data_IF_973031874215
#
_entry.id   IF_973031874215
#
_cell.length_a   1.000
_cell.length_b   1.000
_cell.length_c   1.000
_cell.angle_alpha   90.00
_cell.angle_beta   90.00
_cell.angle_gamma   90.00
#
_symmetry.space_group_name_H-M   'P 1'
#
loop_
_entity.id
_entity.type
_entity.pdbx_description
1 polymer ?
#
# COMPACT_ATOMS: atom_id res chain seq x y z
N UNK A 1 -40.29 25.10 -0.73
CA UNK A 1 -39.88 26.00 0.08
C UNK A 1 -38.34 25.67 0.56
N UNK A 2 -37.43 26.05 -0.13
CA UNK A 2 -35.89 25.23 0.43
C UNK A 2 -35.55 25.31 1.96
N UNK A 3 -35.31 25.03 2.31
CA UNK A 3 -34.77 25.23 4.00
C UNK A 3 -32.98 24.94 4.63
N UNK A 4 -32.62 25.63 4.65
CA UNK A 4 -31.20 26.10 5.15
C UNK A 4 -31.00 25.15 6.11
N UNK A 5 -29.94 24.24 5.99
CA UNK A 5 -29.01 23.37 6.69
C UNK A 5 -28.26 24.46 8.09
N UNK A 6 -28.56 24.21 9.45
CA UNK A 6 -27.81 25.45 10.19
C UNK A 6 -26.05 24.81 10.32
N UNK A 7 -25.87 23.64 10.04
CA UNK A 7 -24.09 23.23 10.02
C UNK A 7 -23.65 23.64 8.26
N UNK A 8 -24.29 22.96 7.55
CA UNK A 8 -23.75 23.56 6.50
C UNK A 8 -24.10 24.38 5.21
N UNK A 9 -24.96 25.35 6.03
CA UNK A 9 -25.01 26.27 5.52
C UNK A 9 -26.07 26.15 3.94
N UNK A 10 -25.99 24.88 3.20
CA UNK A 10 -26.75 24.77 2.26
C UNK A 10 -28.15 24.64 2.20
N UNK A 11 -28.88 25.10 1.45
CA UNK A 11 -30.52 24.73 1.08
C UNK A 11 -30.84 23.92 0.26
N UNK A 12 -31.27 22.86 1.46
CA UNK A 12 -32.16 21.52 0.50
C UNK A 12 -33.20 21.56 0.71
N UNK A 13 -34.23 20.75 0.58
CA UNK A 13 -35.75 20.58 0.28
C UNK A 13 -36.30 19.49 1.72
N UNK A 14 -37.22 20.34 2.27
CA UNK A 14 -37.81 19.95 4.20
C UNK A 14 -37.55 18.18 3.94
N UNK A 15 -37.78 17.19 2.92
CA UNK A 15 -37.62 16.20 3.40
C UNK A 15 -36.50 15.86 3.29
N UNK A 16 -35.33 15.95 3.10
CA UNK A 16 -34.10 16.13 3.42
C UNK A 16 -33.38 16.29 4.78
N UNK A 17 -34.75 16.81 5.44
CA UNK A 17 -34.64 16.88 7.43
C UNK A 17 -35.15 15.70 7.86
N UNK A 18 -34.81 15.45 9.12
CA UNK A 18 -35.68 14.02 10.08
C UNK A 18 -35.75 14.87 11.40
N UNK A 19 -36.73 15.74 10.94
CA UNK A 19 -37.19 16.27 12.10
C UNK A 19 -38.15 17.64 11.95
N UNK A 20 -37.92 18.37 13.07
CA UNK A 20 -38.84 19.64 13.21
C UNK A 20 -37.81 21.41 13.30
N UNK A 21 -38.51 21.98 13.08
CA UNK A 21 -37.81 23.67 13.13
C UNK A 21 -36.31 23.27 14.05
N UNK A 22 -35.14 23.39 13.40
CA UNK A 22 -33.68 23.67 14.22
C UNK A 22 -32.93 22.30 13.55
N UNK A 23 -33.42 21.28 13.10
CA UNK A 23 -32.73 19.58 12.38
C UNK A 23 -31.84 20.33 11.61
N UNK A 24 -30.85 19.27 11.37
CA UNK A 24 -29.44 19.35 10.63
C UNK A 24 -29.90 18.56 9.72
N UNK A 25 -29.45 18.46 7.89
CA UNK A 25 -29.82 17.33 6.88
C UNK A 25 -29.14 16.13 7.19
N UNK A 26 -29.42 15.27 6.32
CA UNK A 26 -29.64 13.86 6.66
C UNK A 26 -28.76 13.62 6.31
N UNK A 27 -27.77 14.37 5.40
CA UNK A 27 -26.07 14.44 4.94
C UNK A 27 -25.11 14.75 6.54
N UNK A 28 -25.30 15.82 6.96
CA UNK A 28 -24.69 16.22 8.56
C UNK A 28 -24.89 15.47 9.78
N UNK A 29 -26.37 14.93 9.86
CA UNK A 29 -26.53 13.32 10.46
C UNK A 29 -26.11 12.58 10.34
N UNK A 30 -25.78 11.90 9.05
CA UNK A 30 -24.82 10.63 8.81
C UNK A 30 -23.65 10.66 9.37
N UNK A 31 -22.83 12.08 8.66
CA UNK A 31 -21.82 12.53 9.04
C UNK A 31 -20.86 12.54 10.52
N UNK A 32 -22.64 13.24 11.50
CA UNK A 32 -22.13 13.27 12.41
C UNK A 32 -22.25 11.37 13.55
N UNK A 33 -22.76 10.84 13.06
CA UNK A 33 -23.27 9.41 13.42
C UNK A 33 -21.99 8.30 12.85
N UNK A 34 -21.07 8.79 12.01
CA UNK A 34 -20.20 8.42 11.55
C UNK A 34 -18.96 8.21 12.72
N UNK A 35 -19.00 9.93 13.55
CA UNK A 35 -17.62 10.07 14.07
C UNK A 35 -18.22 9.36 15.47
N UNK A 36 -19.28 8.93 16.10
CA UNK A 36 -19.40 8.27 16.80
C UNK A 36 -19.62 6.74 16.80
N UNK A 37 -18.82 6.08 15.71
CA UNK A 37 -18.94 4.74 16.35
C UNK A 37 -17.75 3.91 16.71
N UNK A 38 -17.70 3.56 18.23
CA UNK A 38 -16.78 2.89 18.24
C UNK A 38 -16.11 2.03 17.67
N UNK A 39 -14.69 1.86 18.21
CA UNK A 39 -13.48 0.97 17.39
C UNK A 39 -14.09 -0.62 16.90
N UNK A 40 -15.06 -0.99 16.01
CA UNK A 40 -15.06 -1.92 15.69
C UNK A 40 -14.19 -2.58 14.91
N UNK A 41 -13.86 -4.04 15.05
CA UNK A 41 -12.41 -4.77 14.29
C UNK A 41 -12.96 -4.53 12.91
N UNK A 42 -12.31 -3.94 12.92
CA UNK A 42 -12.04 -3.51 11.22
C UNK A 42 -11.66 -4.85 10.17
N UNK A 43 -11.99 -4.94 9.27
CA UNK A 43 -12.29 -6.11 8.13
C UNK A 43 -10.92 -6.61 8.15
N UNK A 44 -10.02 -5.83 8.70
CA UNK A 44 -8.31 -5.73 8.34
C UNK A 44 -7.47 -6.09 9.89
N UNK A 45 -8.70 -6.18 10.51
CA UNK A 45 -8.12 -6.65 11.96
C UNK A 45 -7.69 -8.24 11.74
N UNK A 46 -6.82 -8.71 10.66
CA UNK A 46 -6.17 -10.36 10.90
C UNK A 46 -4.40 -9.79 11.38
N UNK A 47 -4.53 -10.03 12.44
CA UNK A 47 -3.31 -9.90 13.09
C UNK A 47 -3.31 -11.72 12.57
N UNK A 48 -2.32 -12.44 12.35
CA UNK A 48 -1.92 -13.60 12.12
C UNK A 48 -0.98 -14.16 13.22
N UNK A 49 -2.28 -14.36 14.76
CA UNK A 49 -2.18 -15.43 15.11
C UNK A 49 -1.74 -16.70 14.64
N UNK A 50 -1.12 -17.35 13.79
CA UNK A 50 -0.76 -18.56 13.39
C UNK A 50 -0.11 -19.18 14.86
N UNK A 51 -0.19 -20.24 15.33
CA UNK A 51 0.62 -20.95 15.69
C UNK A 51 1.84 -21.80 15.02
N UNK A 52 2.59 -20.88 15.50
CA UNK A 52 4.35 -21.14 14.84
C UNK A 52 4.80 -22.10 15.82
N UNK A 53 4.16 -22.95 16.58
CA UNK A 53 4.42 -24.33 17.21
C UNK A 53 4.37 -25.42 16.22
N UNK A 54 3.62 -25.58 15.46
CA UNK A 54 3.68 -26.61 14.82
C UNK A 54 4.30 -27.10 13.12
N UNK A 55 4.89 -25.83 12.99
CA UNK A 55 5.71 -25.65 11.64
C UNK A 55 7.43 -26.04 11.78
N UNK A 56 7.88 -26.30 13.46
CA UNK A 56 9.07 -26.25 13.88
C UNK A 56 9.65 -27.31 14.46
N UNK A 57 8.41 -28.62 14.30
CA UNK A 57 8.49 -29.80 14.81
C UNK A 57 9.83 -30.98 13.95
N UNK A 58 9.79 -30.33 12.98
CA UNK A 58 10.72 -30.82 11.42
C UNK A 58 12.41 -30.81 11.60
N UNK A 59 12.57 -29.41 12.21
CA UNK A 59 14.29 -28.75 12.15
C UNK A 59 14.90 -28.68 13.29
N UNK A 60 14.70 -29.78 14.51
CA UNK A 60 15.31 -30.06 15.64
C UNK A 60 16.89 -30.22 15.92
N UNK A 61 17.72 -30.09 14.70
CA UNK A 61 19.02 -30.55 14.83
C UNK A 61 20.43 -29.83 13.82
N UNK A 62 19.93 -28.16 13.63
CA UNK A 62 20.77 -27.54 13.24
C UNK A 62 20.85 -26.26 14.80
N UNK A 63 22.20 -26.56 15.35
CA UNK A 63 22.41 -25.33 16.24
C UNK A 63 22.56 -24.16 15.23
N UNK A 64 22.32 -23.39 15.46
CA UNK A 64 22.05 -22.11 14.74
C UNK A 64 23.32 -21.42 15.34
N UNK A 65 24.04 -20.14 14.79
CA UNK A 65 24.95 -19.69 15.34
C UNK A 65 24.58 -18.95 16.16
N UNK A 66 25.55 -18.13 17.63
CA UNK A 66 24.69 -17.50 18.35
C UNK A 66 24.64 -15.77 18.02
N UNK A 67 25.05 -15.39 17.23
CA UNK A 67 24.42 -14.30 16.94
C UNK A 67 22.90 -13.92 15.70
N UNK A 68 22.88 -15.39 15.65
CA UNK A 68 21.49 -15.83 15.22
C UNK A 68 20.08 -15.66 16.21
N UNK A 69 20.25 -16.35 17.16
CA UNK A 69 19.44 -16.14 18.64
C UNK A 69 19.51 -14.33 18.76
N UNK A 70 20.62 -13.29 18.59
CA UNK A 70 20.84 -12.27 19.05
C UNK A 70 19.80 -11.67 18.15
N UNK A 71 20.24 -11.52 16.78
CA UNK A 71 19.41 -11.28 15.76
C UNK A 71 17.79 -11.33 16.16
N UNK A 72 17.38 -12.52 16.14
CA UNK A 72 16.02 -13.14 16.16
C UNK A 72 15.15 -12.36 17.83
N UNK A 73 16.16 -12.00 18.82
CA UNK A 73 16.22 -11.82 19.94
C UNK A 73 15.82 -9.82 19.65
N UNK A 74 16.67 -9.19 18.98
CA UNK A 74 16.50 -8.04 18.41
C UNK A 74 15.74 -7.92 17.88
N UNK A 75 15.03 -8.69 16.87
CA UNK A 75 14.03 -8.48 15.74
C UNK A 75 12.59 -8.51 16.40
N UNK A 76 12.38 -9.45 17.36
CA UNK A 76 11.79 -9.95 18.54
C UNK A 76 11.26 -8.47 19.45
N UNK A 77 12.04 -8.04 20.01
CA UNK A 77 11.89 -7.12 20.72
C UNK A 77 11.31 -5.73 20.09
N UNK A 78 11.53 -5.42 18.59
CA UNK A 78 11.13 -4.73 17.98
C UNK A 78 10.03 -4.76 17.35
N UNK A 79 9.81 -6.53 16.96
CA UNK A 79 8.16 -6.77 16.85
C UNK A 79 7.36 -6.27 18.45
N UNK A 80 7.28 -6.61 19.20
CA UNK A 80 6.85 -6.07 20.26
C UNK A 80 6.26 -4.93 20.46
N UNK A 81 7.19 -3.66 20.16
CA UNK A 81 6.96 -2.35 19.74
C UNK A 81 6.52 -1.73 18.50
N UNK A 82 6.08 -2.57 17.29
CA UNK A 82 5.89 -2.57 15.75
C UNK A 82 3.91 -2.17 16.30
N UNK A 83 3.50 -0.94 16.01
CA UNK A 83 1.59 -1.00 15.62
C UNK A 83 1.31 -2.11 14.96
N UNK A 84 0.36 -2.49 15.06
CA UNK A 84 -0.73 -3.58 14.78
C UNK A 84 -0.61 -3.21 13.56
N UNK A 85 0.33 -3.39 12.02
CA UNK A 85 -0.41 -3.02 10.66
C UNK A 85 -1.96 -3.73 10.51
N UNK A 86 -2.50 -2.75 10.16
CA UNK A 86 -4.04 -2.93 9.10
C UNK A 86 -3.08 -3.83 8.52
N UNK A 87 -4.73 -5.20 8.03
CA UNK A 87 -3.95 -6.45 6.96
C UNK A 87 -3.72 -5.47 5.53
N UNK A 88 -4.50 -4.08 5.39
CA UNK A 88 -4.26 -3.40 3.65
C UNK A 88 -2.73 -3.32 4.16
N UNK A 89 -2.01 -2.75 5.05
CA UNK A 89 -1.22 -2.39 4.80
C UNK A 89 0.42 -3.28 5.02
N UNK A 90 -0.48 -4.74 5.80
CA UNK A 90 0.47 -5.91 5.51
C UNK A 90 0.34 -5.98 3.94
N UNK A 91 -0.70 -6.30 3.18
CA UNK A 91 -1.19 -6.76 2.00
C UNK A 91 0.26 -5.72 0.90
N UNK A 92 -0.31 -4.22 1.21
CA UNK A 92 0.71 -3.39 0.55
C UNK A 92 2.36 -3.83 0.69
N UNK A 93 2.52 -4.38 2.04
CA UNK A 93 3.78 -4.42 2.30
C UNK A 93 4.99 -5.36 1.39
N UNK A 94 4.00 -6.39 1.17
CA UNK A 94 4.08 -7.96 0.71
C UNK A 94 4.35 -7.96 -0.33
N UNK A 95 3.20 -7.02 -1.21
CA UNK A 95 3.24 -6.58 -2.61
C UNK A 95 4.40 -6.03 -3.18
N UNK A 96 5.03 -5.10 -2.47
CA UNK A 96 6.05 -4.45 -2.32
C UNK A 96 7.50 -5.38 -2.34
N UNK A 97 7.61 -6.17 -1.25
CA UNK A 97 8.50 -7.15 -1.25
C UNK A 97 8.62 -7.74 -2.43
N UNK A 98 7.80 -8.76 -2.99
CA UNK A 98 7.04 -9.41 -4.56
C UNK A 98 8.03 -9.02 -5.18
N UNK A 99 7.70 -7.65 -5.55
CA UNK A 99 7.72 -6.86 -6.83
C UNK A 99 9.47 -6.33 -6.79
N UNK A 100 9.73 -5.84 -5.57
CA UNK A 100 11.12 -5.63 -5.40
C UNK A 100 12.31 -7.19 -5.92
N UNK A 101 11.83 -7.93 -5.37
CA UNK A 101 12.69 -8.84 -5.24
C UNK A 101 12.58 -9.30 -6.71
N UNK A 102 11.70 -9.84 -7.50
CA UNK A 102 11.34 -9.87 -9.15
C UNK A 102 12.16 -8.57 -9.60
N UNK A 103 12.06 -7.60 -9.55
CA UNK A 103 12.64 -6.12 -10.02
C UNK A 103 13.93 -6.63 -10.02
N UNK A 104 14.81 -7.10 -9.41
CA UNK A 104 16.00 -7.46 -8.88
C UNK A 104 16.43 -8.55 -9.46
N UNK A 105 15.75 -9.75 -10.28
CA UNK A 105 15.50 -11.10 -10.70
C UNK A 105 15.68 -10.64 -12.07
N UNK A 106 14.82 -9.72 -12.35
CA UNK A 106 14.53 -9.15 -13.80
C UNK A 106 15.76 -8.39 -14.57
N UNK A 107 16.37 -7.26 -13.45
CA UNK A 107 17.24 -6.38 -14.15
C UNK A 107 19.18 -7.14 -13.65
N UNK A 108 19.15 -8.01 -12.77
CA UNK A 108 20.20 -8.07 -12.46
C UNK A 108 20.39 -7.06 -11.24
N UNK A 109 20.95 -7.74 -10.03
CA UNK A 109 21.32 -6.72 -9.12
C UNK A 109 22.29 -5.88 -9.33
N UNK A 110 23.15 -6.14 -10.35
CA UNK A 110 24.05 -5.14 -11.00
C UNK A 110 23.51 -3.99 -11.83
N UNK A 111 22.43 -3.62 -12.31
CA UNK A 111 21.64 -2.57 -12.83
C UNK A 111 20.24 -2.27 -12.24
N UNK A 112 20.67 -2.08 -10.82
CA UNK A 112 19.77 -1.57 -9.78
C UNK A 112 20.19 -1.02 -8.89
N UNK A 113 19.38 0.18 -9.06
CA UNK A 113 20.19 1.55 -8.10
C UNK A 113 18.55 2.19 -7.21
N UNK A 114 18.60 2.24 -5.75
CA UNK A 114 18.51 2.79 -4.95
C UNK A 114 18.48 4.47 -5.21
N UNK A 115 17.72 5.00 -5.22
CA UNK A 115 17.58 6.55 -5.56
C UNK A 115 16.79 7.90 -4.84
N UNK A 116 17.16 7.93 -3.54
CA UNK A 116 16.96 8.87 -2.52
C UNK A 116 16.89 10.49 -3.35
N UNK A 117 15.46 10.87 -3.10
CA UNK A 117 15.54 12.58 -3.65
C UNK A 117 14.70 12.86 -2.37
N UNK A 118 15.01 14.39 -2.10
CA UNK A 118 14.60 15.32 -1.10
C UNK A 118 14.41 16.71 -1.86
N UNK A 119 13.30 17.41 -0.95
CA UNK A 119 13.27 18.39 -1.57
C UNK A 119 14.10 19.58 -1.12
N UNK A 120 14.01 20.62 -2.07
CA UNK A 120 15.55 21.44 -1.65
C UNK A 120 14.96 22.35 -0.07
N UNK A 121 13.64 22.74 -0.53
CA UNK A 121 12.45 23.36 0.38
C UNK A 121 11.43 22.47 1.57
N UNK A 122 11.31 23.27 2.74
CA UNK A 122 10.57 21.86 3.68
C UNK A 122 9.16 21.87 2.93
N UNK A 123 8.88 20.79 1.85
CA UNK A 123 7.17 20.31 1.22
C UNK A 123 7.45 19.31 2.37
N UNK A 124 6.02 19.49 3.30
CA UNK A 124 5.31 18.78 4.05
C UNK A 124 3.89 18.19 3.39
N UNK A 125 3.65 19.05 2.49
CA UNK A 125 1.83 19.03 1.43
C UNK A 125 2.31 17.50 0.81
N UNK A 126 1.25 16.49 0.95
CA UNK A 126 1.84 15.52 0.01
C UNK A 126 1.03 15.63 -1.46
N UNK A 127 0.09 16.69 -2.09
CA UNK A 127 -0.16 16.87 -2.90
C UNK A 127 0.75 17.97 -3.64
N UNK A 128 1.30 18.88 -2.90
CA UNK A 128 2.30 19.44 -3.94
C UNK A 128 3.98 18.79 -4.40
N UNK A 129 4.36 17.79 -2.82
CA UNK A 129 5.22 17.08 -3.76
C UNK A 129 4.69 15.72 -4.59
N UNK A 130 3.66 15.53 -4.83
CA UNK A 130 2.86 14.70 -5.62
C UNK A 130 2.85 15.52 -6.86
N UNK A 131 2.54 16.48 -6.73
CA UNK A 131 2.84 17.37 -8.30
C UNK A 131 4.03 17.93 -8.81
N UNK A 132 5.27 17.84 -7.83
CA UNK A 132 6.73 17.80 -8.48
C UNK A 132 7.00 16.57 -8.97
N UNK A 133 7.15 15.74 -7.63
CA UNK A 133 7.10 14.57 -8.25
C UNK A 133 6.75 14.20 -9.59
N UNK A 134 5.89 13.96 -9.79
CA UNK A 134 4.91 14.01 -11.35
C UNK A 134 5.31 14.54 -12.74
N UNK A 135 5.97 15.87 -12.36
CA UNK A 135 7.05 16.53 -13.09
C UNK A 135 8.00 15.68 -13.35
N UNK A 136 8.62 15.49 -12.55
CA UNK A 136 10.20 15.03 -12.62
C UNK A 136 9.96 13.96 -12.98
N UNK A 137 8.83 13.06 -13.00
CA UNK A 137 8.48 11.83 -14.05
C UNK A 137 8.58 11.94 -15.08
N UNK A 138 7.28 12.99 -15.11
CA UNK A 138 7.41 13.05 -17.23
C UNK A 138 8.44 13.51 -17.56
N UNK A 139 8.83 14.33 -17.04
CA UNK A 139 9.82 15.19 -18.05
C UNK A 139 11.32 14.85 -17.96
N UNK A 140 11.74 13.69 -16.58
CA UNK A 140 13.34 13.37 -16.57
C UNK A 140 13.22 11.80 -16.11
N UNK A 141 12.71 11.15 -15.33
CA UNK A 141 13.09 9.92 -14.65
C UNK A 141 12.31 8.87 -16.16
N UNK A 142 10.73 8.97 -16.70
CA UNK A 142 10.27 8.36 -17.68
C UNK A 142 11.33 8.11 -18.56
N UNK A 143 12.58 9.21 -19.40
CA UNK A 143 13.47 8.96 -20.00
C UNK A 143 14.59 8.07 -20.05
N UNK A 144 15.02 8.29 -18.63
CA UNK A 144 16.25 7.98 -18.16
C UNK A 144 16.57 6.21 -17.41
N UNK A 145 14.71 6.40 -16.54
CA UNK A 145 14.81 5.17 -15.75
C UNK A 145 13.17 4.27 -16.37
N UNK A 146 13.73 3.47 -17.16
CA UNK A 146 12.68 2.48 -18.26
C UNK A 146 11.14 2.12 -16.50
N UNK A 147 12.04 1.83 -15.73
CA UNK A 147 11.46 0.78 -15.08
C UNK A 147 11.54 1.58 -13.52
N UNK A 148 11.13 2.20 -12.38
CA UNK A 148 11.18 1.84 -10.73
C UNK A 148 9.94 1.72 -10.47
N UNK A 149 10.56 1.42 -8.86
CA UNK A 149 9.55 1.27 -8.00
C UNK A 149 9.72 2.60 -6.84
N UNK A 150 8.54 3.27 -6.31
CA UNK A 150 8.90 4.68 -6.01
C UNK A 150 8.05 4.58 -4.54
N UNK A 151 8.59 4.85 -3.24
CA UNK A 151 7.72 4.87 -2.05
C UNK A 151 7.93 6.30 -1.71
N UNK A 152 6.67 7.14 -1.39
CA UNK A 152 7.14 8.53 -0.97
C UNK A 152 7.60 8.12 1.13
N UNK A 153 8.34 8.88 1.65
CA UNK A 153 8.37 9.31 3.01
C UNK A 153 8.38 10.19 3.59
N UNK A 154 7.80 10.23 4.71
CA UNK A 154 7.18 11.38 5.62
C UNK A 154 8.10 11.28 6.63
N UNK A 155 9.51 11.91 6.82
CA UNK A 155 10.44 12.00 8.08
C UNK A 155 9.75 12.43 9.68
N UNK A 156 10.97 12.53 10.42
CA UNK A 156 10.55 12.71 11.66
C UNK A 156 10.03 14.37 11.89
N UNK A 157 10.64 14.78 10.87
CA UNK A 157 10.09 16.40 10.62
C UNK A 157 8.80 17.15 9.76
N UNK A 158 8.23 15.80 9.76
CA UNK A 158 7.19 15.60 8.53
C UNK A 158 7.58 16.45 7.18
N UNK A 159 8.59 16.79 6.82
CA UNK A 159 9.23 16.87 5.32
C UNK A 159 8.94 15.34 4.57
N UNK A 160 8.13 15.67 3.12
CA UNK A 160 8.39 14.50 2.31
C UNK A 160 9.60 14.38 1.41
N UNK A 161 10.38 12.84 1.45
CA UNK A 161 10.91 12.46 0.50
C UNK A 161 10.38 11.23 -0.14
N UNK A 162 11.33 11.00 -1.52
CA UNK A 162 11.12 10.12 -2.34
C UNK A 162 12.16 9.08 -2.46
N UNK A 163 11.69 7.67 -2.11
CA UNK A 163 12.95 6.47 -2.23
C UNK A 163 12.57 5.45 -3.48
N UNK A 164 13.16 5.14 -4.30
CA UNK A 164 12.93 4.70 -5.61
C UNK A 164 14.10 3.61 -5.60
N UNK A 165 13.45 2.52 -6.21
CA UNK A 165 13.94 1.80 -6.48
C UNK A 165 13.90 1.22 -8.84
N UNK A 166 15.43 1.79 -9.22
CA UNK A 166 15.19 2.28 -10.34
C UNK A 166 16.23 0.90 -11.17
N UNK A 167 15.71 1.05 -12.57
CA UNK A 167 16.71 0.51 -13.15
C UNK A 167 17.55 0.97 -14.13
N UNK A 168 18.91 0.50 -14.41
CA UNK A 168 20.01 0.98 -15.07
C UNK A 168 20.19 0.41 -16.59
N UNK A 169 20.31 1.27 -17.60
CA UNK A 169 20.64 0.57 -18.81
C UNK A 169 21.94 -0.23 -18.47
N UNK A 170 23.52 0.60 -17.43
CA UNK A 170 24.77 0.09 -17.51
C UNK A 170 24.70 -0.65 -16.15
N UNK A 171 25.72 -1.44 -16.12
CA UNK A 171 25.98 -1.87 -14.52
C UNK A 171 26.54 -0.69 -14.16
N UNK A 172 26.25 -0.49 -12.48
CA UNK A 172 26.62 0.69 -11.90
C UNK A 172 27.18 0.02 -11.06
N UNK A 173 27.26 -1.45 -10.42
CA UNK A 173 28.17 -1.79 -9.66
C UNK A 173 29.34 -2.43 -10.02
N UNK A 174 29.53 -2.80 -11.18
CA UNK A 174 31.03 -3.23 -11.60
C UNK A 174 32.26 -2.35 -10.62
N UNK A 175 33.21 -2.99 -9.93
CA UNK A 175 34.27 -2.23 -9.47
C UNK A 175 34.11 -1.47 -8.80
N UNK A 176 32.92 -1.21 -8.03
CA UNK A 176 32.12 -0.49 -6.61
C UNK A 176 32.69 -1.00 -5.62
N UNK A 177 33.68 0.07 -4.57
CA UNK A 177 34.05 -0.47 -3.20
C UNK A 177 33.24 0.32 -2.02
N UNK A 178 32.02 -0.80 -1.65
CA UNK A 178 30.84 -0.44 -0.77
C UNK A 178 31.33 0.09 0.43
N UNK A 179 32.42 -0.50 0.80
CA UNK A 179 32.95 0.25 2.26
C UNK A 179 33.84 1.46 2.32
N UNK A 180 34.32 2.01 0.80
CA UNK A 180 34.85 3.33 0.55
C UNK A 180 33.72 4.51 0.25
N UNK A 181 31.97 3.67 -0.35
CA UNK A 181 31.37 4.60 -0.27
C UNK A 181 30.43 5.06 1.07
N UNK A 182 31.15 3.94 2.24
CA UNK A 182 30.51 3.90 3.61
C UNK A 182 31.15 5.05 4.13
N UNK A 183 32.78 5.30 3.75
CA UNK A 183 33.55 6.51 4.17
C UNK A 183 33.03 7.55 3.76
N UNK A 184 32.34 7.58 2.66
CA UNK A 184 32.23 9.01 1.26
C UNK A 184 32.96 9.36 0.82
N UNK A 185 34.39 7.76 0.66
CA UNK A 185 35.04 7.69 -0.25
C UNK A 185 34.08 7.61 -1.79
N UNK A 186 33.96 8.07 -2.58
CA UNK A 186 33.21 7.68 -4.39
C UNK A 186 34.27 7.39 -5.17
N UNK A 187 35.82 6.93 -5.18
CA UNK A 187 36.80 7.14 -6.19
C UNK A 187 36.32 5.57 -6.70
N UNK A 188 36.34 4.78 -6.48
CA UNK A 188 35.52 3.26 -6.58
C UNK A 188 34.29 3.50 -7.96
N UNK A 189 33.67 4.46 -7.91
CA UNK A 189 32.30 4.57 -8.06
C UNK A 189 33.11 4.39 -10.28
N UNK A 190 32.29 3.07 -10.72
CA UNK A 190 32.66 2.92 -12.45
C UNK A 190 32.06 4.38 -13.04
N UNK A 191 32.24 4.39 -14.23
CA UNK A 191 32.25 5.65 -15.39
C UNK A 191 30.37 6.03 -15.01
N UNK A 192 29.64 4.72 -15.40
CA UNK A 192 27.93 4.64 -15.63
C UNK A 192 27.47 5.42 -14.29
N UNK A 193 27.98 4.88 -13.34
CA UNK A 193 27.51 5.63 -12.39
C UNK A 193 27.61 7.30 -11.95
N UNK A 194 28.98 7.42 -12.41
CA UNK A 194 29.21 8.57 -11.90
C UNK A 194 28.34 9.54 -13.32
N UNK A 195 28.42 8.96 -14.43
CA UNK A 195 27.38 9.58 -15.25
C UNK A 195 25.85 10.08 -15.15
N UNK A 196 25.19 8.82 -13.88
CA UNK A 196 24.35 8.87 -13.62
C UNK A 196 23.92 9.75 -12.41
N UNK A 197 25.13 9.89 -11.55
CA UNK A 197 25.51 11.45 -10.73
C UNK A 197 25.32 12.69 -11.02
N UNK A 198 26.00 13.09 -12.22
CA UNK A 198 26.46 14.11 -12.82
C UNK A 198 24.63 14.12 -13.50
N UNK A 199 24.51 13.91 -14.01
CA UNK A 199 22.56 13.80 -14.63
C UNK A 199 22.13 13.70 -13.81
N UNK A 200 21.81 13.10 -12.95
CA UNK A 200 20.94 13.41 -11.67
C UNK A 200 20.96 14.77 -11.24
N UNK A 201 21.94 15.24 -10.64
CA UNK A 201 22.17 16.83 -10.04
C UNK A 201 21.87 17.71 -10.83
N UNK A 202 22.53 17.72 -12.28
CA UNK A 202 21.92 18.73 -13.02
C UNK A 202 20.44 19.32 -13.42
N UNK A 203 19.74 17.93 -13.45
CA UNK A 203 18.21 18.14 -13.57
C UNK A 203 17.55 18.21 -12.03
N UNK A 204 17.38 17.36 -11.34
CA UNK A 204 16.39 17.39 -9.95
C UNK A 204 16.27 18.64 -9.78
N UNK A 205 16.96 19.48 -9.43
CA UNK A 205 16.82 20.86 -9.35
C UNK A 205 15.87 21.63 -9.88
N UNK A 206 15.32 21.43 -11.05
CA UNK A 206 14.58 21.93 -12.11
C UNK A 206 13.27 21.72 -11.79
N UNK A 207 13.08 20.55 -10.73
CA UNK A 207 11.69 20.49 -10.66
C UNK A 207 11.73 20.46 -8.86
N UNK A 208 12.41 21.22 -8.05
CA UNK A 208 12.11 21.30 -6.53
C UNK A 208 13.17 20.19 -5.74
N UNK A 209 13.98 19.95 -6.03
CA UNK A 209 14.64 18.84 -5.35
C UNK A 209 16.09 19.33 -5.58
N UNK A 210 16.19 19.21 -4.07
CA UNK A 210 17.47 19.51 -3.55
C UNK A 210 18.97 18.02 -3.57
N UNK A 211 18.52 17.81 -2.64
CA UNK A 211 19.92 16.69 -2.66
C UNK A 211 18.97 15.24 -2.69
N UNK A 212 19.91 14.73 -3.78
CA UNK A 212 19.88 13.50 -5.08
C UNK A 212 20.70 12.35 -4.31
N UNK A 213 20.97 11.08 -4.16
CA UNK A 213 21.33 10.23 -3.81
C UNK A 213 21.16 8.98 -4.99
N UNK A 214 21.61 8.16 -5.54
CA UNK A 214 21.92 6.50 -6.47
C UNK A 214 22.89 5.92 -5.73
N UNK A 215 22.30 4.85 -5.48
CA UNK A 215 23.58 3.77 -4.56
C UNK A 215 22.99 2.80 -5.56
N UNK A 216 24.02 1.96 -5.90
CA UNK A 216 23.75 0.80 -6.27
C UNK A 216 23.42 -0.34 -5.34
N UNK A 217 22.05 -1.31 -5.13
CA UNK A 217 21.68 -1.81 -4.21
C UNK A 217 22.83 -2.80 -3.85
N UNK A 218 23.44 -3.17 -2.71
CA UNK A 218 24.09 -3.98 -2.03
C UNK A 218 24.45 -5.13 -1.67
N UNK A 219 22.62 -5.72 -1.37
CA UNK A 219 22.43 -6.76 -0.92
C UNK A 219 21.51 -7.75 -1.65
N UNK A 220 21.57 -9.09 -1.46
CA UNK A 220 20.38 -9.33 -2.38
C UNK A 220 19.39 -9.55 -2.46
N UNK A 221 18.17 -10.06 -3.60
CA UNK A 221 17.13 -9.86 -3.18
C UNK A 221 16.53 -9.77 -2.04
N UNK A 222 16.55 -10.60 -0.93
CA UNK A 222 15.96 -10.34 0.39
C UNK A 222 16.73 -9.44 1.48
N UNK A 223 17.72 -8.70 1.34
CA UNK A 223 17.72 -8.04 2.08
C UNK A 223 17.19 -6.94 2.18
N UNK A 224 17.36 -6.13 0.11
CA UNK A 224 16.66 -5.12 0.14
C UNK A 224 14.99 -5.22 0.38
N UNK A 225 14.63 -6.49 0.08
CA UNK A 225 12.87 -6.52 0.17
C UNK A 225 12.59 -5.92 1.77
N UNK A 226 13.29 -6.53 2.63
CA UNK A 226 13.12 -6.25 4.10
C UNK A 226 13.76 -4.76 4.46
N UNK A 227 14.52 -4.17 3.83
CA UNK A 227 15.14 -2.91 3.77
C UNK A 227 14.21 -1.77 3.14
N UNK A 228 13.27 -2.48 2.19
CA UNK A 228 12.02 -1.46 1.21
C UNK A 228 10.91 -1.63 2.73
N UNK A 229 10.43 -3.00 3.42
CA UNK A 229 9.32 -3.24 3.76
C UNK A 229 9.51 -2.03 5.13
N UNK A 230 10.42 -1.66 5.81
CA UNK A 230 11.20 -1.25 6.66
C UNK A 230 10.41 0.28 6.35
N UNK A 231 10.78 0.71 5.15
CA UNK A 231 10.00 1.95 4.72
C UNK A 231 8.71 2.29 4.88
N UNK A 232 8.52 1.22 4.31
CA UNK A 232 6.45 1.27 4.55
C UNK A 232 5.81 1.53 5.90
N UNK A 233 6.66 0.53 6.62
CA UNK A 233 6.58 0.43 8.27
C UNK A 233 6.41 1.97 8.94
N UNK A 234 7.90 2.40 8.60
CA UNK A 234 7.95 3.87 9.10
C UNK A 234 6.66 5.12 8.56
N UNK A 235 5.93 4.75 6.49
CA UNK A 235 5.16 5.65 6.54
C UNK A 235 3.90 5.54 7.14
N UNK A 236 3.53 4.35 7.66
CA UNK A 236 2.29 4.08 7.80
C UNK A 236 1.93 4.77 9.44
N UNK A 237 3.17 4.84 10.39
CA UNK A 237 2.84 5.94 11.31
C UNK A 237 3.06 7.28 11.18
N UNK A 238 3.50 7.59 10.30
CA UNK A 238 3.53 8.80 9.73
C UNK A 238 2.69 9.70 9.04
N UNK A 239 1.54 8.99 8.30
CA UNK A 239 0.42 9.17 7.33
C UNK A 239 -0.48 10.20 8.21
N UNK A 240 -0.50 10.84 7.40
CA UNK A 240 -1.57 11.94 8.51
C UNK A 240 -2.94 11.22 7.47
N UNK A 241 -4.22 12.51 8.27
CA UNK A 241 -5.53 12.02 7.23
C UNK A 241 -5.56 12.52 6.06
N UNK A 242 -4.96 13.94 5.82
CA UNK A 242 -4.56 14.47 4.66
C UNK A 242 -4.00 13.88 3.32
N UNK A 243 -3.13 12.89 3.83
CA UNK A 243 -2.71 11.98 2.67
C UNK A 243 -3.52 10.70 1.78
N UNK A 244 -4.71 10.76 2.28
CA UNK A 244 -5.59 10.15 2.47
C UNK A 244 -5.89 10.48 0.30
N UNK A 245 -6.18 9.32 -0.17
CA UNK A 245 -6.26 9.59 -1.59
C UNK A 245 -4.66 9.44 -1.80
N UNK A 246 -3.85 9.36 -1.51
CA UNK A 246 -2.02 9.37 -2.63
C UNK A 246 -1.67 8.07 -2.35
N UNK A 247 -0.84 7.69 -3.36
CA UNK A 247 -0.87 6.55 -3.39
C UNK A 247 0.54 6.70 -3.19
N UNK A 248 0.81 5.26 -1.78
CA UNK A 248 1.98 5.53 -0.64
C UNK A 248 3.26 4.76 -1.72
N UNK A 249 2.70 3.93 -3.20
CA UNK A 249 3.58 3.10 -3.58
C UNK A 249 3.46 3.54 -4.74
N UNK A 250 4.37 3.76 -5.80
CA UNK A 250 4.08 4.48 -7.17
C UNK A 250 4.96 3.54 -7.70
N UNK A 251 4.74 2.95 -9.15
CA UNK A 251 5.20 2.44 -10.33
C UNK A 251 5.24 2.97 -11.43
N UNK A 252 6.25 2.58 -12.46
CA UNK A 252 6.38 3.19 -13.60
C UNK A 252 5.07 2.88 -14.69
N UNK A 253 4.78 1.47 -14.25
CA UNK A 253 3.78 0.66 -15.13
C UNK A 253 2.29 0.86 -13.97
N UNK A 254 1.02 0.87 -14.56
CA UNK A 254 -0.26 0.63 -13.86
C UNK A 254 -0.80 -0.84 -14.35
N UNK A 255 0.01 -1.35 -15.63
CA UNK A 255 -0.22 -2.92 -15.79
C UNK A 255 0.67 -4.20 -15.91
N UNK A 256 0.47 -5.13 -15.72
CA UNK A 256 1.25 -6.45 -15.95
C UNK A 256 2.70 -5.85 -16.38
N UNK A 257 3.89 -6.52 -16.22
CA UNK A 257 5.10 -6.65 -16.52
C UNK A 257 6.13 -7.71 -15.89
N UNK A 258 7.21 -7.80 -16.35
CA UNK A 258 7.96 -9.15 -15.66
C UNK A 258 8.09 -8.90 -14.36
N UNK A 259 8.54 -7.60 -14.64
CA UNK A 259 9.00 -7.07 -12.65
C UNK A 259 7.58 -7.14 -11.89
N UNK A 260 6.47 -6.77 -12.10
CA UNK A 260 5.41 -6.72 -11.18
C UNK A 260 4.81 -7.88 -11.31
N UNK A 261 4.95 -8.85 -10.29
CA UNK A 261 4.17 -9.89 -10.00
C UNK A 261 3.12 -10.44 -9.12
N UNK A 262 3.23 -8.82 -8.26
CA UNK A 262 1.84 -8.82 -7.06
C UNK A 262 1.17 -7.21 -6.68
N UNK A 263 0.44 -7.73 -6.90
CA UNK A 263 -0.89 -6.37 -6.33
C UNK A 263 -1.17 -6.63 -4.50
N UNK A 264 -1.67 -5.53 -4.11
CA UNK A 264 -2.40 -5.66 -2.98
C UNK A 264 -3.88 -6.09 -3.10
N UNK A 265 -4.71 -6.53 -4.52
CA UNK A 265 -5.44 -7.55 -4.36
C UNK A 265 -5.54 -8.81 -4.16
N UNK A 266 -5.55 -9.11 -2.74
CA UNK A 266 -5.06 -11.06 -2.22
C UNK A 266 -5.61 -10.56 -1.40
N UNK A 267 -5.60 -12.25 0.27
CA UNK A 267 -6.15 -12.19 1.22
C UNK A 267 -4.78 -12.79 1.80
N UNK A 268 -4.98 -12.81 3.25
CA UNK A 268 -3.93 -13.88 3.67
C UNK A 268 -4.95 -14.92 4.30
N UNK A 269 -4.55 -16.09 4.12
CA UNK A 269 -4.56 -17.45 4.40
C UNK A 269 -4.82 -17.05 6.06
N UNK A 270 -5.35 -16.84 7.05
CA UNK A 270 -5.93 -16.71 8.24
C UNK A 270 -7.21 -17.11 8.56
N UNK A 271 -7.33 -18.06 10.01
CA UNK A 271 -8.88 -18.51 10.73
C UNK A 271 -10.03 -17.49 10.27
N UNK A 272 -9.60 -15.74 10.95
CA UNK A 272 -10.65 -14.87 10.09
C UNK A 272 -11.09 -14.78 8.54
N UNK A 273 -10.10 -14.82 7.97
CA UNK A 273 -10.26 -15.31 6.58
C UNK A 273 -11.16 -15.96 6.22
N UNK A 274 -10.92 -17.13 6.68
CA UNK A 274 -11.96 -17.94 6.43
C UNK A 274 -13.56 -18.40 7.31
N UNK A 275 -13.27 -17.78 8.35
CA UNK A 275 -14.51 -17.35 9.01
C UNK A 275 -15.59 -16.13 8.10
N UNK A 276 -14.73 -15.47 7.29
CA UNK A 276 -15.23 -14.57 6.49
C UNK A 276 -15.72 -15.26 5.32
N UNK A 277 -15.49 -16.01 5.16
CA UNK A 277 -15.54 -17.06 3.91
C UNK A 277 -16.68 -17.81 3.97
N UNK A 278 -16.75 -18.47 4.83
CA UNK A 278 -18.24 -19.49 5.10
C UNK A 278 -19.00 -18.78 5.68
N UNK A 279 -19.28 -17.31 6.54
CA UNK A 279 -20.27 -16.43 6.46
C UNK A 279 -20.74 -15.85 5.15
N UNK A 280 -19.97 -15.51 4.39
CA UNK A 280 -20.34 -15.27 3.48
C UNK A 280 -21.05 -15.95 2.24
N UNK A 281 -20.24 -17.48 2.58
CA UNK A 281 -21.26 -18.40 2.11
C UNK A 281 -22.48 -18.81 2.61
N UNK A 282 -22.79 -18.71 3.99
CA UNK A 282 -24.16 -18.82 4.33
C UNK A 282 -25.21 -17.79 4.04
N UNK A 283 -24.35 -16.20 3.51
CA UNK A 283 -25.34 -15.12 3.71
C UNK A 283 -25.71 -15.25 2.20
N UNK A 284 -24.51 -15.55 1.06
CA UNK A 284 -25.07 -15.91 -0.46
C UNK A 284 -26.25 -17.32 -0.33
N UNK A 285 -26.38 -18.20 0.07
CA UNK A 285 -27.06 -18.98 0.07
C UNK A 285 -28.59 -18.18 0.66
N UNK A 286 -28.59 -17.59 1.67
CA UNK A 286 -29.70 -16.91 1.96
C UNK A 286 -30.56 -16.17 1.75
N UNK A 287 -29.57 -15.25 0.63
CA UNK A 287 -30.44 -14.68 -0.13
C UNK A 287 -30.25 -14.51 -1.53
N UNK A 288 -30.03 -15.85 -2.16
CA UNK A 288 -29.98 -15.71 -3.61
C UNK A 288 -31.24 -16.32 -3.93
N UNK A 289 -32.11 -16.82 -3.39
CA UNK A 289 -33.50 -16.87 -3.99
C UNK A 289 -34.33 -15.59 -4.08
N UNK A 290 -33.65 -14.57 -3.11
CA UNK A 290 -34.39 -13.14 -3.26
C UNK A 290 -33.75 -12.59 -4.26
N UNK A 291 -32.40 -12.81 -4.43
CA UNK A 291 -31.83 -12.31 -5.91
C UNK A 291 -32.19 -12.24 -7.31
N UNK A 292 -32.70 -14.27 -7.38
CA UNK A 292 -33.53 -14.14 -8.47
C UNK A 292 -34.42 -13.93 -8.71
N UNK A 293 -35.64 -13.88 -7.94
CA UNK A 293 -36.57 -13.27 -7.77
C UNK A 293 -36.42 -11.45 -8.42
N UNK A 294 -35.79 -11.02 -7.45
CA UNK A 294 -35.37 -9.69 -8.21
C UNK A 294 -34.93 -9.23 -9.61
N UNK A 295 -33.96 -10.24 -9.49
CA UNK A 295 -33.60 -9.85 -10.86
C UNK A 295 -34.51 -10.39 -12.47
N UNK A 296 -35.25 -11.11 -12.29
CA UNK A 296 -36.48 -11.40 -13.20
C UNK A 296 -37.53 -10.23 -13.13
N UNK A 297 -38.05 -9.62 -11.72
CA UNK A 297 -39.35 -8.90 -11.49
C UNK A 297 -38.72 -7.41 -12.11
N UNK A 298 -37.25 -6.97 -11.68
CA UNK A 298 -37.05 -5.26 -11.41
C UNK A 298 -35.82 -5.25 -12.61
N UNK A 299 -35.32 -6.70 -13.40
CA UNK A 299 -34.38 -6.27 -14.42
C UNK A 299 -34.83 -6.82 -15.92
N UNK A 300 -35.51 -8.12 -15.55
CA UNK A 300 -36.06 -8.49 -16.79
C UNK A 300 -35.41 -9.65 -17.27
N UNK A 301 -34.12 -10.40 -16.30
CA UNK A 301 -33.46 -11.60 -16.60
C UNK A 301 -32.88 -12.21 -15.81
N UNK A 302 -33.14 -13.56 -16.13
CA UNK A 302 -32.39 -14.25 -14.84
C UNK A 302 -31.40 -14.59 -14.50
N UNK A 303 -30.51 -14.88 -13.28
CA UNK A 303 -29.20 -14.75 -13.11
C UNK A 303 -28.87 -16.46 -12.50
N UNK A 304 -27.69 -16.79 -13.08
CA UNK A 304 -27.32 -18.41 -13.11
C UNK A 304 -27.59 -18.61 -11.38
N UNK A 305 -27.24 -19.95 -11.07
CA UNK A 305 -27.20 -20.18 -9.71
C UNK A 305 -25.74 -19.31 -9.41
N UNK A 306 -25.65 -19.01 -7.93
CA UNK A 306 -24.60 -18.31 -7.24
C UNK A 306 -23.21 -19.75 -6.52
N UNK A 307 -22.26 -18.92 -7.08
CA UNK A 307 -21.51 -20.07 -6.85
C UNK A 307 -19.96 -19.08 -6.67
N UNK A 308 -18.81 -19.75 -6.08
CA UNK A 308 -17.29 -19.22 -5.75
C UNK A 308 -16.80 -18.54 -6.94
N UNK A 309 -17.25 -18.77 -8.02
CA UNK A 309 -16.41 -18.16 -9.53
C UNK A 309 -17.36 -16.42 -9.69
N UNK A 310 -18.53 -17.23 -9.49
CA UNK A 310 -19.69 -15.89 -10.08
C UNK A 310 -19.85 -14.91 -8.97
N UNK A 311 -20.01 -15.30 -7.90
CA UNK A 311 -20.78 -14.51 -6.79
C UNK A 311 -20.36 -13.31 -6.96
N UNK A 312 -19.02 -12.54 -6.99
CA UNK A 312 -18.82 -11.24 -7.09
C UNK A 312 -19.31 -10.11 -8.27
N UNK A 313 -19.46 -11.00 -9.21
CA UNK A 313 -20.08 -10.25 -10.57
C UNK A 313 -21.69 -10.81 -10.59
N UNK A 314 -22.18 -11.39 -10.04
CA UNK A 314 -23.58 -11.49 -10.13
C UNK A 314 -23.90 -10.30 -8.69
N UNK A 315 -23.76 -10.27 -7.97
CA UNK A 315 -23.64 -9.31 -6.40
C UNK A 315 -23.63 -7.95 -7.24
N UNK A 316 -22.04 -7.55 -7.92
CA UNK A 316 -22.06 -6.26 -8.25
C UNK A 316 -22.81 -5.51 -8.83
N UNK A 317 -23.92 -6.76 -10.08
CA UNK A 317 -24.64 -6.48 -11.19
C UNK A 317 -25.68 -6.29 -10.46
N UNK A 318 -26.59 -7.22 -9.82
CA UNK A 318 -27.62 -7.32 -9.13
C UNK A 318 -27.96 -6.33 -7.75
N UNK A 319 -27.26 -5.99 -7.08
CA UNK A 319 -27.11 -4.95 -5.87
C UNK A 319 -26.67 -3.78 -5.95
N UNK A 320 -25.11 -4.35 -6.53
CA UNK A 320 -24.20 -2.98 -6.14
C UNK A 320 -22.70 -3.29 -6.69
N UNK A 321 -21.73 -2.34 -7.15
CA UNK A 321 -20.29 -3.22 -7.23
C UNK A 321 -19.90 -2.75 -5.66
N UNK A 322 -20.44 -2.28 -4.56
CA UNK A 322 -20.21 -2.27 -3.26
C UNK A 322 -21.09 -3.35 -2.47
N UNK A 323 -21.87 -4.67 -3.01
CA UNK A 323 -22.15 -4.88 -2.11
C UNK A 323 -21.55 -5.81 -0.82
N UNK A 324 -19.92 -5.62 -0.88
CA UNK A 324 -19.13 -6.21 0.46
C UNK A 324 -19.76 -5.29 1.36
N UNK A 325 -18.97 -3.89 1.44
CA UNK A 325 -19.19 -3.15 1.95
C UNK A 325 -20.38 -2.40 2.53
N UNK A 326 -21.59 -2.72 1.98
CA UNK A 326 -23.30 -2.74 2.17
C UNK A 326 -23.55 -3.60 3.13
N UNK A 327 -22.91 -4.71 2.54
CA UNK A 327 -23.39 -5.63 3.85
C UNK A 327 -22.70 -6.59 4.77
N UNK A 328 -21.79 -5.48 4.71
CA UNK A 328 -20.87 -6.07 5.98
C UNK A 328 -21.18 -6.22 6.91
N UNK A 329 -21.68 -5.77 7.85
CA UNK A 329 -21.98 -6.19 9.04
C UNK A 329 -23.65 -6.95 9.37
N UNK A 330 -23.62 -7.64 8.60
CA UNK A 330 -25.06 -8.91 8.16
C UNK A 330 -24.08 -10.12 8.11
N UNK A 331 -23.02 -9.92 7.12
CA UNK A 331 -22.29 -10.67 6.74
C UNK A 331 -21.26 -11.54 8.08
N UNK A 332 -20.94 -10.24 8.48
CA UNK A 332 -19.83 -10.49 10.25
C UNK A 332 -20.20 -11.47 11.10
N UNK A 333 -21.72 -10.56 11.33
CA UNK A 333 -22.84 -11.24 12.37
C UNK A 333 -23.40 -12.46 12.14
N UNK A 334 -23.35 -12.98 11.26
CA UNK A 334 -23.65 -14.43 10.80
C UNK A 334 -23.40 -15.78 11.67
N UNK A 335 -23.89 -16.16 11.95
CA UNK A 335 -23.93 -17.27 13.31
C UNK A 335 -22.90 -18.18 11.95
#
# INVERSE_FOLDING_TARGET
MKRRCPECLTYRHPSAFSGGIGCVCDVCAAAAQSAKRGALPCLNSNNCIGNHAESMISNKNKQLPEFHERLKKEADKKSAKLNEFSTSHKKSATALELNVHQFIETFGINHVGFLTLTFADDVQDVKEASRRFHSLRTNFLSKHFKHYICVYERTKKGRIHFHLIVNTREDIRRGLNFAAIAARNYTSANPALRQLWKLIRENVGKYGFGRSELLPVKTNSKGLARYVAKYIAKHIDSRKPEDKGYRLIRTTIDKKSLWKIATSNFSFRSVGSAEWRRKLESWVVAIEPYLKQYAVEMKGYEIPDIDQENYNIILSEVISPKWAFLNREIITNLA
#
